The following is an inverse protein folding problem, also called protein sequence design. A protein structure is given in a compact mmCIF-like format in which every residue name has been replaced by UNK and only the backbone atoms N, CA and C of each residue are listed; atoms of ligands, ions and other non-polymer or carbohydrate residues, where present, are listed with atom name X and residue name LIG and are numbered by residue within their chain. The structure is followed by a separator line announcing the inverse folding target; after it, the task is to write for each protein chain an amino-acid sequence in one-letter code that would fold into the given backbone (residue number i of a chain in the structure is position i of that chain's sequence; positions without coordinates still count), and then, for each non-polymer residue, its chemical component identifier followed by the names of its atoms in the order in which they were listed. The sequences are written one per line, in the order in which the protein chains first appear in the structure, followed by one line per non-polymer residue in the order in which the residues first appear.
data_IF_701818981782
#
_entry.id   IF_701818981782
#
_cell.length_a   1.000
_cell.length_b   1.000
_cell.length_c   1.000
_cell.angle_alpha   90.00
_cell.angle_beta   90.00
_cell.angle_gamma   90.00
#
_symmetry.space_group_name_H-M   'P 1'
#
loop_
_entity.id
_entity.type
_entity.pdbx_description
1 polymer ?
#
# COMPACT_ATOMS: atom_id res chain seq x y z
N UNK A 1 -16.12 -19.05 5.91
CA UNK A 1 -15.34 -18.09 5.16
C UNK A 1 -15.74 -16.76 5.51
N UNK A 2 -14.95 -15.95 6.12
CA UNK A 2 -15.21 -14.28 6.48
C UNK A 2 -14.46 -13.64 5.12
N UNK A 3 -14.89 -12.91 4.48
CA UNK A 3 -14.76 -11.74 3.80
C UNK A 3 -14.13 -10.49 4.43
N UNK A 4 -12.76 -9.93 4.02
CA UNK A 4 -11.94 -9.11 5.11
C UNK A 4 -12.40 -8.07 3.80
N UNK A 5 -13.04 -7.27 4.54
CA UNK A 5 -13.79 -5.96 3.49
C UNK A 5 -12.69 -4.61 3.82
N UNK A 6 -11.92 -4.22 2.76
CA UNK A 6 -10.52 -3.66 3.49
C UNK A 6 -11.81 -2.14 3.05
N UNK A 7 -12.62 -2.10 1.98
CA UNK A 7 -13.55 -0.94 1.92
C UNK A 7 -14.12 -0.75 3.57
N UNK A 8 -14.67 -0.89 3.55
CA UNK A 8 -15.66 -0.78 5.46
C UNK A 8 -14.49 -0.67 6.17
N UNK A 9 -13.36 -1.61 6.24
CA UNK A 9 -12.17 -0.95 7.37
C UNK A 9 -11.64 0.06 6.84
N UNK A 10 -11.30 0.71 5.99
CA UNK A 10 -10.88 1.59 5.43
C UNK A 10 -11.76 3.02 5.98
N UNK A 11 -13.11 3.00 5.67
CA UNK A 11 -13.50 4.02 5.84
C UNK A 11 -13.95 3.85 7.00
N UNK A 12 -14.03 3.34 8.23
CA UNK A 12 -14.08 3.21 9.52
C UNK A 12 -12.41 3.74 10.27
N UNK A 13 -11.74 3.69 9.21
CA UNK A 13 -10.02 4.42 10.20
C UNK A 13 -10.26 6.01 9.45
N UNK A 14 -10.51 6.05 8.40
CA UNK A 14 -10.48 7.36 7.78
C UNK A 14 -11.22 8.19 9.18
N UNK A 15 -12.50 7.56 9.63
CA UNK A 15 -13.59 8.44 10.43
C UNK A 15 -12.31 8.68 11.67
N UNK A 16 -11.62 7.82 12.22
CA UNK A 16 -10.94 7.45 12.99
C UNK A 16 -9.78 9.08 13.29
N UNK A 17 -9.03 9.04 11.63
CA UNK A 17 -8.27 9.93 11.53
C UNK A 17 -8.88 11.30 11.57
N UNK A 18 -10.28 11.46 10.71
CA UNK A 18 -10.97 13.12 10.81
C UNK A 18 -10.89 13.23 12.04
N UNK A 19 -11.54 12.52 13.14
CA UNK A 19 -11.74 12.84 14.82
C UNK A 19 -10.32 13.11 15.22
N UNK A 20 -9.48 12.58 14.85
CA UNK A 20 -8.06 12.76 15.80
C UNK A 20 -7.46 14.53 15.15
N UNK A 21 -8.16 14.54 13.80
CA UNK A 21 -7.19 16.13 13.45
C UNK A 21 -8.03 16.82 13.79
N UNK A 22 -9.53 16.87 14.04
CA UNK A 22 -10.56 17.77 14.21
C UNK A 22 -9.95 18.20 15.89
N UNK A 23 -9.66 17.04 16.67
CA UNK A 23 -8.79 17.70 18.17
C UNK A 23 -7.80 17.95 18.02
N UNK A 24 -6.97 17.63 17.08
CA UNK A 24 -5.17 18.60 16.71
C UNK A 24 -6.14 20.52 16.32
N UNK A 25 -6.58 20.04 15.64
CA UNK A 25 -7.37 21.84 15.21
C UNK A 25 -7.72 22.26 16.17
N UNK A 26 -8.78 22.02 16.97
CA UNK A 26 -9.27 22.65 18.24
C UNK A 26 -8.06 23.01 19.18
N UNK A 27 -6.94 22.48 19.35
CA UNK A 27 -6.14 22.57 19.95
C UNK A 27 -5.32 23.56 19.92
N UNK A 28 -5.44 24.01 18.57
CA UNK A 28 -4.66 25.12 18.29
C UNK A 28 -3.37 24.50 17.35
N UNK A 29 -3.60 23.36 17.04
CA UNK A 29 -2.16 22.69 15.96
C UNK A 29 -2.61 22.52 14.45
N UNK A 30 -1.50 22.49 13.74
CA UNK A 30 -1.80 22.86 12.35
C UNK A 30 -2.82 21.26 11.49
N UNK A 31 -3.36 21.86 10.15
CA UNK A 31 -4.15 20.04 10.22
C UNK A 31 -2.28 19.82 9.00
N UNK A 32 -2.42 18.40 8.78
CA UNK A 32 -1.68 17.59 7.98
C UNK A 32 -2.18 18.14 6.57
N UNK A 33 -0.88 18.12 6.02
CA UNK A 33 -0.81 18.31 4.51
C UNK A 33 0.17 17.34 3.54
N UNK A 34 -0.22 17.03 2.95
CA UNK A 34 -0.39 15.83 1.88
C UNK A 34 0.05 16.35 0.90
N UNK A 35 1.64 16.96 -0.13
CA UNK A 35 1.14 17.48 -1.44
C UNK A 35 1.32 15.37 -2.60
N UNK A 36 0.71 15.78 -3.40
CA UNK A 36 0.93 14.68 -4.56
C UNK A 36 1.44 15.43 -5.79
N UNK A 37 2.57 14.46 -6.25
CA UNK A 37 3.02 15.01 -7.73
C UNK A 37 2.62 13.58 -8.98
N UNK A 38 2.29 14.51 -9.88
CA UNK A 38 1.51 13.32 -11.15
C UNK A 38 1.98 13.85 -12.23
N UNK A 39 3.03 12.79 -12.91
CA UNK A 39 3.26 13.30 -14.50
C UNK A 39 2.57 12.50 -15.14
N UNK A 40 2.58 12.60 -16.10
CA UNK A 40 1.33 12.12 -17.47
C UNK A 40 0.12 12.08 -16.97
N UNK A 41 -0.43 11.32 -18.17
CA UNK A 41 -1.89 10.90 -18.14
C UNK A 41 -2.24 9.70 -18.14
N UNK A 42 -1.38 8.53 -17.31
CA UNK A 42 -1.84 7.30 -17.11
C UNK A 42 -2.81 7.09 -15.70
N UNK A 43 -4.42 6.73 -16.99
CA UNK A 43 -5.58 6.20 -16.52
C UNK A 43 -5.67 5.86 -14.71
N UNK A 44 -4.28 4.99 -14.90
CA UNK A 44 -4.71 4.34 -13.72
C UNK A 44 -4.10 5.25 -12.56
N UNK A 45 -3.29 6.13 -12.76
CA UNK A 45 -2.40 7.22 -11.71
C UNK A 45 -2.98 8.13 -11.68
N UNK A 46 -3.85 8.61 -12.26
CA UNK A 46 -5.45 9.62 -12.34
C UNK A 46 -6.26 9.11 -11.07
N UNK A 47 -7.02 7.87 -12.02
CA UNK A 47 -8.04 7.75 -10.25
C UNK A 47 -7.12 6.96 -9.24
N UNK A 48 -5.99 6.53 -8.90
CA UNK A 48 -5.47 6.63 -7.35
C UNK A 48 -4.73 7.97 -7.09
N UNK A 49 -4.90 9.00 -7.57
CA UNK A 49 -4.54 10.31 -7.03
C UNK A 49 -5.87 11.35 -6.26
N UNK A 50 -6.86 10.77 -7.66
CA UNK A 50 -7.77 11.50 -7.54
C UNK A 50 -8.62 10.75 -5.91
N UNK A 51 -8.68 9.61 -5.91
CA UNK A 51 -8.65 8.98 -4.61
C UNK A 51 -7.76 9.39 -3.71
N UNK A 52 -6.77 9.46 -3.61
CA UNK A 52 -5.78 10.16 -2.32
C UNK A 52 -6.47 11.61 -1.78
N UNK A 53 -6.70 13.04 -3.02
CA UNK A 53 -7.27 13.71 -2.44
C UNK A 53 -8.77 13.53 -1.98
N UNK A 54 -9.59 12.86 -2.59
CA UNK A 54 -10.75 12.74 -1.93
C UNK A 54 -10.67 11.69 0.04
N UNK A 55 -9.28 11.11 0.10
CA UNK A 55 -9.50 10.84 1.19
C UNK A 55 -8.79 12.11 2.24
N UNK A 56 -7.88 13.29 1.68
CA UNK A 56 -7.21 13.85 2.15
C UNK A 56 -8.68 14.45 2.96
N UNK A 57 -9.39 15.07 1.72
CA UNK A 57 -10.30 15.78 2.33
C UNK A 57 -11.30 15.16 3.15
N UNK A 58 -11.99 13.70 3.41
CA UNK A 58 -12.36 12.82 3.95
C UNK A 58 -11.80 12.88 5.74
N UNK A 59 -10.73 12.83 5.53
CA UNK A 59 -9.57 13.32 7.29
C UNK A 59 -9.85 14.47 7.28
N UNK A 60 -10.31 15.39 6.89
CA UNK A 60 -9.82 17.04 7.07
C UNK A 60 -8.55 17.23 6.73
N UNK A 61 -7.66 16.93 6.06
CA UNK A 61 -6.47 17.47 5.87
C UNK A 61 -6.12 18.37 4.67
N UNK A 62 -5.04 19.30 4.61
CA UNK A 62 -4.77 19.65 3.65
C UNK A 62 -4.29 18.94 2.50
N UNK A 63 -4.42 19.27 1.46
CA UNK A 63 -4.45 18.49 -0.23
C UNK A 63 -3.35 19.69 -0.97
N UNK A 64 -2.28 19.23 -2.00
CA UNK A 64 -2.01 19.77 -2.80
C UNK A 64 -1.65 18.93 -3.99
N UNK A 65 -2.49 19.23 -5.45
CA UNK A 65 -2.10 18.64 -6.40
C UNK A 65 -1.11 18.81 -7.40
N UNK A 66 0.21 18.47 -7.76
CA UNK A 66 1.06 19.06 -8.58
C UNK A 66 1.22 18.22 -10.04
N UNK A 67 0.77 18.66 -11.27
CA UNK A 67 0.63 18.03 -12.43
C UNK A 67 1.64 18.51 -13.16
N UNK A 68 2.74 17.50 -13.42
CA UNK A 68 3.24 17.81 -14.80
C UNK A 68 2.80 17.14 -16.31
N UNK A 69 3.04 17.29 -17.47
CA UNK A 69 2.99 16.72 -18.58
C UNK A 69 4.07 15.06 -18.48
N UNK A 70 3.72 14.45 -19.87
CA UNK A 70 4.19 13.36 -19.98
C UNK A 70 6.09 13.59 -20.32
N UNK A 71 6.02 14.33 -21.20
CA UNK A 71 7.64 15.26 -21.57
C UNK A 71 8.71 16.07 -20.53
N UNK A 72 8.01 16.43 -19.26
CA UNK A 72 8.38 17.14 -18.59
C UNK A 72 10.13 16.19 -17.67
N UNK A 73 11.06 17.52 -17.89
CA UNK A 73 12.33 17.12 -17.65
C UNK A 73 12.60 16.37 -16.57
N UNK A 74 13.72 15.46 -16.13
CA UNK A 74 14.14 14.82 -14.34
C UNK A 74 14.43 15.79 -13.95
N UNK A 75 15.36 16.93 -14.27
CA UNK A 75 15.76 18.39 -13.42
C UNK A 75 14.58 18.94 -13.00
N UNK A 76 13.58 19.88 -13.63
CA UNK A 76 12.81 19.94 -13.31
C UNK A 76 11.41 19.62 -12.31
N UNK A 77 11.15 17.71 -12.58
CA UNK A 77 11.01 16.84 -11.45
C UNK A 77 11.08 17.34 -10.06
N UNK A 78 12.52 17.22 -10.45
CA UNK A 78 13.88 17.19 -9.59
C UNK A 78 13.71 18.31 -8.22
N UNK A 79 13.39 19.32 -9.23
CA UNK A 79 13.27 21.16 -9.14
C UNK A 79 12.05 21.22 -7.86
N UNK A 80 11.17 20.79 -8.20
CA UNK A 80 9.93 20.24 -7.48
C UNK A 80 10.02 19.67 -6.05
N UNK A 81 10.31 18.32 -6.54
CA UNK A 81 10.91 17.26 -4.99
C UNK A 81 11.72 18.51 -4.17
N UNK A 82 12.24 19.17 -4.67
CA UNK A 82 13.29 19.79 -3.49
C UNK A 82 12.91 20.97 -2.80
N UNK A 83 11.95 21.63 -3.42
CA UNK A 83 10.72 22.95 -3.28
C UNK A 83 9.86 22.23 -1.85
N UNK A 84 9.17 21.52 -2.41
CA UNK A 84 8.48 20.26 -1.22
C UNK A 84 9.18 19.70 -0.33
N UNK A 85 10.66 19.58 0.39
CA UNK A 85 11.41 19.08 1.12
C UNK A 85 11.66 20.37 1.99
N UNK A 86 11.43 21.03 1.07
CA UNK A 86 12.01 23.04 2.14
C UNK A 86 10.75 23.39 2.48
N UNK A 87 9.58 22.84 2.00
CA UNK A 87 8.15 23.85 2.58
C UNK A 87 7.76 23.41 3.66
N UNK A 88 7.89 24.22 4.65
CA UNK A 88 7.39 23.76 6.50
C UNK A 88 6.13 23.82 6.15
N UNK A 89 4.81 23.95 5.26
CA UNK A 89 3.39 23.66 5.31
C UNK A 89 3.59 22.20 5.01
N UNK A 90 4.15 21.56 3.68
CA UNK A 90 3.79 20.30 3.84
C UNK A 90 4.44 19.09 4.69
N UNK A 91 3.69 18.41 5.22
CA UNK A 91 4.10 17.64 6.23
C UNK A 91 4.56 16.22 5.49
N UNK A 92 4.07 15.68 4.74
CA UNK A 92 4.10 14.73 3.67
C UNK A 92 4.22 14.94 2.23
N UNK A 93 4.74 14.69 1.56
CA UNK A 93 4.52 14.29 -0.20
C UNK A 93 4.84 12.97 -0.88
N UNK A 94 3.95 12.64 -1.65
CA UNK A 94 4.74 11.63 -2.56
C UNK A 94 4.77 12.32 -4.13
N UNK A 95 5.33 10.87 -4.60
CA UNK A 95 5.70 11.12 -6.04
C UNK A 95 5.14 10.23 -6.94
N UNK A 96 3.60 10.08 -7.44
CA UNK A 96 3.04 9.00 -7.93
C UNK A 96 3.74 8.57 -8.82
N UNK A 97 4.05 7.13 -8.97
CA UNK A 97 4.49 6.10 -9.74
C UNK A 97 3.44 5.24 -10.29
N UNK A 98 3.80 4.46 -12.14
CA UNK A 98 5.26 4.84 -12.30
C UNK A 98 5.40 6.00 -12.85
N UNK A 99 6.86 6.59 -13.53
CA UNK A 99 6.93 7.75 -14.13
C UNK A 99 7.09 6.91 -15.38
N UNK A 100 7.31 8.32 -16.32
CA UNK A 100 7.59 7.93 -17.86
C UNK A 100 9.07 7.55 -17.71
N UNK A 101 9.38 6.49 -18.80
CA UNK A 101 11.22 5.85 -19.12
C UNK A 101 11.72 6.66 -18.89
N UNK A 102 11.58 8.16 -19.66
CA UNK A 102 12.94 9.07 -19.42
C UNK A 102 13.77 9.32 -18.15
N UNK A 103 12.15 9.31 -16.45
CA UNK A 103 13.05 9.49 -15.82
C UNK A 103 13.14 8.76 -14.70
N UNK A 104 14.69 8.37 -13.98
CA UNK A 104 14.85 7.80 -13.09
C UNK A 104 14.28 7.35 -11.77
N UNK A 105 12.90 6.64 -11.84
CA UNK A 105 12.26 6.26 -10.68
C UNK A 105 13.02 6.46 -9.05
N UNK A 106 14.28 5.80 -8.85
CA UNK A 106 15.33 5.39 -8.01
C UNK A 106 15.47 7.23 -7.88
N UNK A 107 16.04 7.78 -8.68
CA UNK A 107 16.74 8.66 -8.00
C UNK A 107 15.46 10.16 -7.82
N UNK A 108 14.46 9.89 -7.99
CA UNK A 108 13.19 10.44 -7.29
C UNK A 108 13.12 10.52 -6.57
N UNK A 109 12.91 9.27 -5.93
CA UNK A 109 13.02 8.67 -4.37
C UNK A 109 13.74 8.70 -3.63
N UNK A 110 15.18 8.62 -4.09
CA UNK A 110 15.92 9.37 -2.84
C UNK A 110 16.36 10.66 -3.00
N UNK A 111 15.89 11.67 -4.02
CA UNK A 111 15.90 13.20 -3.69
C UNK A 111 14.54 13.45 -2.73
N UNK A 112 13.65 12.71 -2.21
CA UNK A 112 12.37 13.29 -1.54
C UNK A 112 13.18 13.00 0.26
N UNK A 113 12.95 14.05 0.71
CA UNK A 113 13.76 13.80 2.07
C UNK A 113 12.63 12.61 2.91
N UNK A 114 13.27 11.66 3.36
CA UNK A 114 12.91 10.57 4.36
C UNK A 114 11.99 11.05 5.43
N UNK A 115 12.30 12.20 5.90
CA UNK A 115 11.15 13.14 6.96
C UNK A 115 9.56 12.91 6.22
N UNK A 116 9.61 13.37 4.96
CA UNK A 116 8.34 13.69 4.41
C UNK A 116 8.09 12.47 3.26
N UNK A 117 8.89 11.75 3.27
CA UNK A 117 8.50 10.19 2.82
C UNK A 117 7.60 9.52 3.11
N UNK A 118 6.09 9.90 2.95
CA UNK A 118 4.96 9.05 3.48
C UNK A 118 4.85 8.25 2.79
N UNK A 119 4.98 7.54 1.20
CA UNK A 119 4.87 6.79 0.60
C UNK A 119 5.75 5.83 1.41
N UNK A 120 6.78 5.50 2.28
CA UNK A 120 7.37 4.51 2.77
C UNK A 120 8.69 3.75 1.68
N UNK A 121 8.93 5.05 0.70
CA UNK A 121 10.05 3.65 -0.32
C UNK A 121 11.40 4.37 -0.14
N UNK A 122 11.71 5.68 0.79
CA UNK A 122 12.96 5.81 0.58
C UNK A 122 13.90 5.32 1.40
N UNK A 123 14.88 5.26 1.24
CA UNK A 123 16.01 3.88 1.60
C UNK A 123 16.18 3.69 3.02
N UNK A 124 15.97 5.06 3.62
CA UNK A 124 16.39 5.33 5.04
C UNK A 124 14.81 5.00 5.73
N UNK A 125 13.56 4.74 5.37
CA UNK A 125 12.17 4.24 5.82
C UNK A 125 12.80 2.50 6.02
N UNK A 126 13.24 2.37 4.71
CA UNK A 126 13.09 1.04 4.16
C UNK A 126 13.83 0.30 4.78
N UNK A 127 15.47 0.70 5.44
CA UNK A 127 15.95 0.26 6.43
C UNK A 127 15.75 0.36 7.85
N UNK A 128 14.99 1.49 8.08
CA UNK A 128 14.63 1.38 9.50
C UNK A 128 13.44 0.27 9.77
N UNK A 129 12.72 -0.09 8.80
CA UNK A 129 11.46 -0.76 9.08
C UNK A 129 11.95 -2.02 9.15
N UNK A 130 13.17 -2.29 8.23
CA UNK A 130 13.50 -4.21 8.16
C UNK A 130 14.37 -4.06 9.95
N UNK A 131 14.99 -3.03 10.54
CA UNK A 131 15.26 -3.50 11.99
C UNK A 131 14.24 -2.83 12.90
N UNK A 132 12.99 -2.55 12.41
CA UNK A 132 12.06 -2.85 13.76
C UNK A 132 11.94 -0.86 14.40
N UNK A 133 12.93 -0.17 13.55
CA UNK A 133 12.84 1.63 14.13
C UNK A 133 11.71 2.23 13.43
N UNK A 134 11.42 3.02 14.53
CA UNK A 134 9.95 3.57 14.23
C UNK A 134 10.29 4.30 12.50
N UNK A 135 9.02 4.50 11.55
CA UNK A 135 9.56 5.34 10.60
C UNK A 135 8.47 4.93 9.68
N UNK A 136 7.82 5.62 8.60
CA UNK A 136 7.23 5.57 7.35
C UNK A 136 7.36 4.16 6.81
N UNK A 137 6.11 3.32 6.84
CA UNK A 137 6.00 2.06 6.35
C UNK A 137 5.16 2.16 4.75
N UNK A 138 5.78 1.36 4.15
CA UNK A 138 5.24 1.52 2.88
C UNK A 138 3.64 1.03 2.92
N UNK A 139 2.85 1.98 2.38
CA UNK A 139 1.64 2.30 2.49
C UNK A 139 0.52 0.86 2.13
N UNK A 140 0.83 0.14 1.24
CA UNK A 140 0.44 -1.07 1.16
C UNK A 140 0.55 -2.20 2.29
N UNK A 141 1.95 -2.58 2.21
CA UNK A 141 2.15 -3.26 3.29
C UNK A 141 1.97 -3.07 4.57
N UNK A 142 1.61 -2.05 4.67
CA UNK A 142 0.88 -1.05 6.85
C UNK A 142 -0.42 -1.61 6.70
N UNK A 143 -1.22 -1.26 5.04
CA UNK A 143 -2.71 -1.75 5.03
C UNK A 143 -2.60 -3.52 5.12
N UNK A 144 -2.13 -4.07 4.91
CA UNK A 144 -2.27 -5.57 4.87
C UNK A 144 -2.08 -6.26 6.53
N UNK A 145 -1.15 -5.35 6.80
CA UNK A 145 -1.12 -5.58 8.47
C UNK A 145 -2.02 -5.38 9.38
N UNK A 146 -2.39 -4.02 9.03
CA UNK A 146 -3.50 -3.68 9.63
C UNK A 146 -4.99 -4.21 9.39
N UNK A 147 -5.10 -4.62 8.05
CA UNK A 147 -6.59 -5.64 7.92
C UNK A 147 -5.93 -7.19 8.38
N UNK A 148 -4.91 -7.61 8.80
CA UNK A 148 -4.54 -8.82 9.59
C UNK A 148 -5.14 -8.32 11.27
N UNK A 149 -4.81 -7.45 11.68
CA UNK A 149 -4.76 -6.84 13.03
C UNK A 149 -6.33 -7.06 13.22
N UNK A 150 -7.07 -6.13 11.99
CA UNK A 150 -8.28 -5.80 12.71
C UNK A 150 -9.67 -6.91 12.93
N UNK A 151 -9.27 -8.01 11.94
CA UNK A 151 -9.94 -9.15 11.87
C UNK A 151 -9.76 -10.29 13.00
N UNK A 152 -8.54 -10.01 13.69
CA UNK A 152 -7.91 -10.87 14.72
C UNK A 152 -7.74 -11.69 14.02
N UNK A 153 -6.74 -12.11 12.78
CA UNK A 153 -6.10 -12.75 12.18
C UNK A 153 -4.65 -13.40 12.90
N UNK A 154 -4.47 -13.94 13.90
CA UNK A 154 -3.77 -14.95 13.89
C UNK A 154 -2.03 -15.06 13.04
N UNK A 155 -0.80 -14.70 13.27
CA UNK A 155 -0.23 -14.70 12.39
C UNK A 155 1.03 -14.84 13.21
N UNK A 156 1.30 -14.98 14.38
CA UNK A 156 2.14 -15.69 15.28
C UNK A 156 2.32 -17.14 15.14
N UNK A 157 3.71 -17.40 14.93
CA UNK A 157 4.07 -19.11 14.62
C UNK A 157 3.72 -19.60 13.36
N UNK A 158 2.81 -18.59 12.69
CA UNK A 158 2.32 -19.40 11.27
C UNK A 158 3.18 -19.40 10.32
N UNK A 159 3.02 -20.03 8.94
CA UNK A 159 3.69 -20.14 7.52
C UNK A 159 2.94 -19.17 6.85
N UNK A 160 3.62 -17.98 6.63
CA UNK A 160 3.29 -17.23 5.94
C UNK A 160 4.11 -17.21 4.33
N UNK A 161 3.16 -17.48 2.84
CA UNK A 161 3.96 -17.59 2.19
C UNK A 161 3.55 -15.91 1.03
N UNK A 162 4.64 -15.52 0.37
CA UNK A 162 4.39 -14.59 -0.25
C UNK A 162 5.14 -13.82 -1.65
N UNK A 163 4.06 -13.87 -2.30
CA UNK A 163 3.99 -14.10 -3.70
C UNK A 163 4.58 -12.89 -4.31
N UNK A 164 5.85 -12.47 -4.90
CA UNK A 164 6.31 -11.44 -4.93
C UNK A 164 7.31 -11.39 -4.57
N UNK A 165 7.99 -10.03 -5.20
CA UNK A 165 9.38 -9.38 -4.43
C UNK A 165 9.81 -8.10 -4.86
N UNK A 166 8.24 -6.80 -5.16
CA UNK A 166 8.71 -5.77 -5.31
C UNK A 166 9.41 -5.27 -4.13
N UNK A 167 10.03 -4.03 -4.49
CA UNK A 167 10.46 -3.19 -3.35
C UNK A 167 9.40 -2.44 -2.76
N UNK A 168 8.02 -2.49 -3.23
CA UNK A 168 7.17 -1.77 -2.83
C UNK A 168 6.14 -2.54 -1.81
N UNK A 169 6.17 -3.66 -2.25
CA UNK A 169 5.07 -5.09 -1.16
C UNK A 169 5.77 -5.95 -0.95
N UNK A 170 5.82 -6.65 -1.61
CA UNK A 170 6.87 -8.00 -1.90
C UNK A 170 8.23 -8.36 -0.77
N UNK A 171 8.58 -7.26 -0.63
CA UNK A 171 10.07 -7.29 0.12
C UNK A 171 9.65 -6.42 1.87
N UNK A 172 8.65 -5.58 1.83
CA UNK A 172 8.40 -4.77 2.95
C UNK A 172 7.48 -5.97 3.86
N UNK A 173 6.42 -6.51 3.38
CA UNK A 173 5.93 -7.41 3.51
C UNK A 173 6.91 -8.68 4.43
N UNK A 174 7.37 -9.06 3.38
CA UNK A 174 8.45 -10.22 4.24
C UNK A 174 9.07 -9.43 5.44
N UNK A 175 9.46 -8.37 5.29
CA UNK A 175 10.24 -7.89 7.02
C UNK A 175 9.19 -7.83 7.75
N UNK A 176 7.80 -7.31 7.45
CA UNK A 176 6.88 -6.86 8.70
C UNK A 176 6.59 -8.44 8.56
N UNK A 177 5.85 -9.58 8.00
CA UNK A 177 5.88 -10.51 8.70
C UNK A 177 6.68 -11.37 9.31
N UNK A 178 7.83 -11.29 8.99
CA UNK A 178 8.64 -11.94 10.23
C UNK A 178 9.13 -11.26 11.28
N UNK A 179 8.93 -9.92 11.34
CA UNK A 179 8.93 -9.32 12.62
C UNK A 179 7.96 -8.86 13.91
N UNK A 180 8.44 -9.65 15.30
CA UNK A 180 7.59 -9.68 16.45
C UNK A 180 6.52 -9.05 16.81
N UNK A 181 6.56 -7.60 16.22
CA UNK A 181 6.23 -6.40 16.71
C UNK A 181 4.76 -6.55 15.67
N UNK A 182 4.39 -7.20 14.57
CA UNK A 182 4.35 -7.05 13.30
C UNK A 182 3.31 -8.76 13.04
N UNK A 183 4.26 -9.17 12.21
CA UNK A 183 3.21 -10.69 11.68
C UNK A 183 3.95 -11.74 13.00
N UNK A 184 5.22 -12.01 13.30
CA UNK A 184 6.21 -12.99 14.23
C UNK A 184 5.85 -14.74 13.39
N UNK A 185 5.57 -14.15 11.74
CA UNK A 185 5.84 -15.48 11.14
C UNK A 185 6.91 -15.87 10.75
N UNK A 186 6.35 -17.59 10.50
CA UNK A 186 7.67 -18.16 9.45
C UNK A 186 7.73 -17.80 8.12
N UNK A 187 8.21 -16.84 7.30
CA UNK A 187 8.16 -16.10 6.17
C UNK A 187 8.43 -17.14 5.02
N UNK A 188 8.01 -17.38 3.63
CA UNK A 188 8.33 -17.87 2.67
C UNK A 188 8.44 -16.85 1.48
N UNK A 189 9.26 -16.23 1.05
CA UNK A 189 9.41 -15.38 -0.53
C UNK A 189 9.39 -16.10 -1.83
N UNK A 190 8.33 -16.29 -2.50
CA UNK A 190 7.97 -17.23 -3.67
C UNK A 190 8.36 -16.12 -5.23
N UNK A 191 8.53 -16.56 -5.95
CA UNK A 191 8.72 -15.36 -7.38
C UNK A 191 8.65 -16.82 -8.69
N UNK A 192 9.14 -15.92 -9.70
CA UNK A 192 9.20 -16.59 -11.61
C UNK A 192 9.82 -18.05 -11.41
N UNK A 193 10.51 -17.74 -10.26
CA UNK A 193 11.89 -19.12 -10.21
C UNK A 193 11.78 -19.37 -9.42
N UNK A 194 11.10 -19.66 -8.08
CA UNK A 194 10.68 -20.41 -7.26
C UNK A 194 10.77 -21.90 -8.14
N UNK A 195 10.90 -23.24 -7.36
CA UNK A 195 10.99 -24.37 -8.41
C UNK A 195 9.64 -25.06 -7.17
N UNK A 196 9.38 -24.76 -6.21
CA UNK A 196 8.15 -25.22 -5.27
C UNK A 196 7.24 -24.60 -5.08
N UNK A 197 7.02 -23.61 -5.30
CA UNK A 197 6.12 -22.17 -5.47
C UNK A 197 4.78 -23.04 -4.93
N UNK A 198 4.25 -24.02 -5.57
CA UNK A 198 2.56 -24.53 -5.11
C UNK A 198 3.25 -25.18 -4.13
N UNK A 199 4.12 -26.06 -3.90
CA UNK A 199 4.38 -26.78 -2.63
C UNK A 199 4.51 -26.08 -1.35
N UNK A 200 4.92 -25.22 -1.55
CA UNK A 200 5.28 -24.13 -0.49
C UNK A 200 3.76 -23.11 -0.07
N UNK A 201 2.87 -22.91 -1.06
CA UNK A 201 1.91 -22.37 -1.19
C UNK A 201 0.53 -23.15 -0.33
N UNK A 202 0.42 -24.53 -0.39
CA UNK A 202 -0.22 -25.94 -0.01
C UNK A 202 0.14 -25.60 1.38
N UNK A 203 1.32 -25.59 1.72
CA UNK A 203 1.27 -25.34 3.31
C UNK A 203 1.42 -24.40 4.09
N UNK A 204 0.68 -22.84 3.39
CA UNK A 204 1.53 -21.76 4.16
C UNK A 204 -0.80 -21.61 4.67
N UNK A 205 -0.29 -20.98 6.07
CA UNK A 205 -1.60 -21.10 6.52
C UNK A 205 -1.76 -19.01 6.16
N UNK A 206 -0.92 -18.72 5.80
CA UNK A 206 -1.48 -17.51 4.99
C UNK A 206 -0.56 -16.91 3.75
N UNK A 207 -1.34 -16.54 2.43
CA UNK A 207 -0.85 -16.27 1.40
C UNK A 207 -1.29 -15.12 1.24
N UNK A 208 0.17 -14.42 1.00
CA UNK A 208 -0.19 -12.62 0.43
C UNK A 208 0.54 -13.01 -1.36
N UNK A 209 -0.75 -12.64 -1.72
CA UNK A 209 -0.05 -12.56 -3.59
C UNK A 209 -0.14 -11.54 -3.90
N UNK A 210 1.07 -10.77 -4.70
CA UNK A 210 1.33 -9.49 -4.72
C UNK A 210 2.20 -9.89 -6.27
N UNK A 211 1.74 -10.39 -7.40
CA UNK A 211 2.48 -10.78 -8.87
C UNK A 211 2.02 -9.84 -9.83
N UNK A 212 1.26 -9.80 -9.37
CA UNK A 212 0.17 -8.80 -10.79
C UNK A 212 0.10 -9.72 -11.91
N UNK A 213 -0.31 -11.22 -11.77
CA UNK A 213 -0.90 -12.29 -12.64
C UNK A 213 -2.46 -12.30 -12.40
N UNK A 214 -3.73 -11.74 -12.71
CA UNK A 214 -4.84 -12.86 -12.54
C UNK A 214 -4.66 -14.17 -12.53
N UNK A 215 -6.11 -14.46 -11.19
CA UNK A 215 -6.01 -15.89 -11.48
C UNK A 215 -4.87 -16.52 -11.37
N UNK A 216 -3.63 -16.33 -10.86
CA UNK A 216 -2.83 -17.12 -10.92
C UNK A 216 -2.91 -17.99 -9.40
N UNK A 217 -3.13 -18.18 -8.55
CA UNK A 217 -3.22 -18.70 -7.32
C UNK A 217 -5.05 -19.57 -7.41
N UNK A 218 -4.97 -20.35 -7.87
CA UNK A 218 -5.87 -21.09 -7.97
C UNK A 218 -5.75 -22.39 -6.38
N UNK A 219 -7.32 -22.84 -6.51
CA UNK A 219 -7.80 -23.92 -5.40
C UNK A 219 -6.64 -24.80 -4.92
N UNK A 220 -5.95 -25.64 -5.88
CA UNK A 220 -5.06 -26.75 -5.82
C UNK A 220 -3.74 -26.09 -5.28
N UNK A 221 -3.77 -25.19 -5.05
CA UNK A 221 -2.06 -24.08 -4.27
C UNK A 221 -2.60 -23.78 -2.89
N UNK A 222 -3.91 -24.05 -2.69
CA UNK A 222 -4.44 -23.33 -0.75
C UNK A 222 -5.17 -24.62 -0.14
N UNK A 223 -4.29 -24.39 1.03
CA UNK A 223 -5.14 -25.47 2.12
C UNK A 223 -6.61 -25.31 2.85
N UNK A 224 -7.07 -26.19 3.15
CA UNK A 224 -8.29 -25.80 3.78
C UNK A 224 -7.82 -24.88 5.05
N UNK A 225 -8.54 -23.77 5.40
CA UNK A 225 -8.50 -23.16 6.85
C UNK A 225 -7.20 -21.82 5.93
N UNK A 226 -7.16 -21.21 4.84
CA UNK A 226 -5.99 -20.55 4.70
C UNK A 226 -6.56 -19.80 5.24
N UNK A 227 -5.99 -18.60 5.05
CA UNK A 227 -5.43 -16.81 5.10
C UNK A 227 -5.41 -16.23 3.94
N UNK A 228 -5.99 -15.63 3.35
CA UNK A 228 -5.63 -15.15 1.68
C UNK A 228 -5.99 -13.60 1.13
N UNK A 229 -4.89 -12.91 1.62
CA UNK A 229 -4.81 -11.76 1.31
C UNK A 229 -4.39 -11.42 -0.47
N UNK A 230 -4.84 -11.24 -1.36
CA UNK A 230 -5.14 -10.54 -2.92
C UNK A 230 -4.54 -8.99 -2.69
N UNK A 231 -3.19 -9.19 -3.34
CA UNK A 231 -3.06 -7.39 -3.59
C UNK A 231 -3.40 -7.24 -5.00
N UNK A 232 -3.38 -8.36 -6.02
CA UNK A 232 -3.41 -8.31 -7.21
C UNK A 232 -4.94 -6.86 -7.77
N UNK A 233 -4.26 -5.98 -8.85
CA UNK A 233 -5.45 -5.36 -9.48
C UNK A 233 -4.95 -4.95 -10.35
N UNK A 234 -4.82 -5.88 -11.30
CA UNK A 234 -4.99 -5.85 -12.65
C UNK A 234 -6.06 -5.41 -13.33
N UNK A 235 -6.06 -4.73 -14.58
CA UNK A 235 -7.20 -4.11 -15.25
C UNK A 235 -7.29 -5.35 -16.66
N UNK A 236 -8.40 -5.86 -16.70
CA UNK A 236 -8.65 -7.05 -17.83
C UNK A 236 -10.01 -6.75 -18.22
N UNK A 237 -10.11 -7.13 -19.79
CA UNK A 237 -11.37 -6.58 -20.48
C UNK A 237 -12.41 -6.99 -19.92
N UNK A 238 -13.23 -6.12 -20.10
CA UNK A 238 -14.99 -6.47 -19.90
C UNK A 238 -16.03 -5.69 -20.03
N UNK A 239 -16.31 -6.07 -21.17
CA UNK A 239 -17.44 -5.47 -22.47
C UNK A 239 -18.70 -5.15 -21.72
N UNK A 240 -19.14 -6.16 -20.50
CA UNK A 240 -19.94 -6.07 -19.57
C UNK A 240 -20.24 -4.61 -18.88
N UNK A 241 -18.58 -3.67 -18.94
CA UNK A 241 -18.32 -2.73 -18.07
C UNK A 241 -18.39 -1.21 -19.03
N UNK A 242 -19.23 -0.61 -18.38
CA UNK A 242 -19.04 0.92 -19.15
C UNK A 242 -17.79 1.85 -19.60
N UNK A 243 -16.85 1.12 -18.41
CA UNK A 243 -15.21 1.51 -18.72
C UNK A 243 -14.81 0.32 -19.38
N UNK A 244 -15.09 -0.89 -20.04
CA UNK A 244 -14.21 -1.67 -20.86
C UNK A 244 -13.76 -2.14 -19.95
N UNK A 245 -13.32 -2.41 -18.79
CA UNK A 245 -12.32 -3.17 -18.22
C UNK A 245 -13.14 -3.38 -16.52
N UNK A 246 -12.47 -4.88 -16.08
CA UNK A 246 -12.84 -5.10 -14.81
C UNK A 246 -11.42 -4.89 -13.53
N UNK A 247 -11.24 -4.78 -12.81
CA UNK A 247 -10.28 -4.87 -11.46
C UNK A 247 -10.23 -6.38 -11.38
N UNK A 248 -9.17 -7.58 -11.43
CA UNK A 248 -9.15 -8.58 -11.27
C UNK A 248 -7.80 -8.78 -10.21
N UNK A 249 -8.01 -9.67 -9.43
CA UNK A 249 -6.78 -10.30 -8.41
C UNK A 249 -5.97 -11.66 -8.87
N UNK A 250 -4.76 -11.68 -8.09
CA UNK A 250 -4.04 -12.81 -8.27
C UNK A 250 -4.58 -13.49 -7.91
N UNK A 251 -5.48 -14.05 -7.37
CA UNK A 251 -6.57 -15.15 -6.67
C UNK A 251 -7.73 -15.36 -7.38
N UNK A 252 -7.86 -16.76 -7.94
CA UNK A 252 -9.12 -16.92 -8.72
C UNK A 252 -10.58 -17.52 -7.13
N UNK A 253 -10.53 -16.32 -7.17
CA UNK A 253 -11.56 -15.87 -5.74
C UNK A 253 -12.72 -17.23 -6.11
N UNK A 254 -13.47 -17.58 -6.62
CA UNK A 254 -14.78 -18.46 -6.75
C UNK A 254 -13.90 -19.38 -6.62
N UNK A 255 -12.98 -20.24 -6.78
CA UNK A 255 -12.29 -21.45 -6.71
C UNK A 255 -11.78 -21.72 -4.81
N UNK A 256 -11.28 -20.51 -4.64
CA UNK A 256 -10.08 -20.21 -3.25
C UNK A 256 -11.15 -20.15 -2.47
N UNK A 257 -12.23 -19.22 -2.57
CA UNK A 257 -12.94 -18.76 -1.34
C UNK A 257 -13.75 -19.73 -0.63
N UNK A 258 -14.00 -20.67 -0.79
CA UNK A 258 -14.59 -22.08 -0.11
C UNK A 258 -13.87 -22.58 0.81
N UNK A 259 -12.57 -22.67 0.41
CA UNK A 259 -11.14 -23.48 1.00
C UNK A 259 -10.79 -22.37 2.28
N UNK A 260 -11.37 -21.14 2.26
CA UNK A 260 -10.35 -20.47 3.34
C UNK A 260 -11.51 -19.88 4.52
N UNK A 261 -10.55 -19.42 5.46
CA UNK A 261 -10.75 -18.60 6.52
C UNK A 261 -10.98 -17.50 6.22
N UNK A 262 -10.31 -16.99 5.77
CA UNK A 262 -10.25 -15.30 5.62
C UNK A 262 -9.86 -15.86 4.44
N UNK A 263 -9.93 -14.12 3.47
CA UNK A 263 -9.95 -13.87 2.01
C UNK A 263 -10.08 -11.91 1.66
N UNK A 264 -9.49 -11.53 1.23
CA UNK A 264 -9.68 -10.25 0.39
C UNK A 264 -10.38 -10.13 -1.02
N UNK A 265 -11.37 -9.47 -1.19
CA UNK A 265 -11.83 -9.80 -2.20
C UNK A 265 -10.74 -8.61 -3.63
N UNK A 266 -11.46 -8.40 -4.86
CA UNK A 266 -10.87 -7.56 -5.46
C UNK A 266 -12.09 -7.14 -6.78
N UNK A 267 -12.19 -5.72 -6.53
CA UNK A 267 -11.84 -4.74 -5.76
C UNK A 267 -12.60 -4.86 -4.29
N UNK A 268 -12.25 -3.71 -3.23
CA UNK A 268 -12.54 -3.79 -2.23
C UNK A 268 -11.63 -4.07 -0.88
N UNK A 269 -10.76 -5.44 -1.24
CA UNK A 269 -9.63 -6.18 -0.11
C UNK A 269 -8.72 -4.54 0.20
N UNK A 270 -7.49 -5.28 -0.76
CA UNK A 270 -6.50 -4.38 0.06
C UNK A 270 -6.18 -2.97 -0.44
N UNK A 271 -6.77 -2.42 -1.63
CA UNK A 271 -6.79 -1.35 -2.61
C UNK A 271 -7.27 0.00 -1.52
N UNK A 272 -8.23 -0.04 -0.86
CA UNK A 272 -8.28 1.08 -0.18
C UNK A 272 -8.02 1.25 1.05
N UNK A 273 -6.96 0.07 1.54
CA UNK A 273 -6.21 -0.26 2.60
C UNK A 273 -4.92 0.97 2.06
N UNK A 274 -4.16 0.86 0.80
CA UNK A 274 -2.94 1.72 0.68
C UNK A 274 -3.44 3.03 0.85
N UNK A 275 -4.53 3.75 0.47
CA UNK A 275 -4.75 4.96 0.65
C UNK A 275 -4.81 5.24 2.02
N UNK A 276 -5.79 4.51 2.95
CA UNK A 276 -5.86 4.58 4.01
C UNK A 276 -4.40 4.70 5.18
N UNK A 277 -3.29 3.78 4.19
CA UNK A 277 -2.35 3.77 5.69
C UNK A 277 -1.19 5.09 4.67
N UNK A 278 -1.52 5.47 3.66
CA UNK A 278 -1.05 7.01 3.43
C UNK A 278 -1.36 8.16 4.17
N UNK A 279 -2.73 7.98 4.75
CA UNK A 279 -3.09 8.77 5.78
C UNK A 279 -2.65 8.86 6.76
N UNK A 280 -2.47 7.72 7.28
CA UNK A 280 -2.09 7.00 8.50
C UNK A 280 -0.34 8.10 8.71
N UNK A 281 0.27 7.48 7.20
CA UNK A 281 2.09 8.17 7.46
C UNK A 281 1.75 9.36 7.20
N UNK A 282 0.84 10.63 6.13
CA UNK A 282 0.61 11.85 6.52
C UNK A 282 0.15 12.30 8.09
N UNK A 283 -0.73 11.92 8.62
CA UNK A 283 -1.06 11.80 10.19
C UNK A 283 0.00 11.92 11.32
N UNK A 284 1.06 11.16 10.75
CA UNK A 284 1.92 10.80 11.85
C UNK A 284 2.99 11.52 11.49
N UNK A 285 3.00 12.16 10.28
CA UNK A 285 4.32 13.43 9.92
C UNK A 285 3.87 14.31 10.27
N UNK A 286 2.45 14.84 10.51
CA UNK A 286 1.58 16.13 10.43
C UNK A 286 2.27 16.37 12.24
N UNK A 287 2.75 15.13 13.11
CA UNK A 287 2.42 14.56 14.43
C UNK A 287 4.06 14.75 14.86
N UNK A 288 4.78 14.53 13.87
CA UNK A 288 6.26 14.80 13.66
C UNK A 288 6.56 13.33 15.07
N UNK A 289 5.67 12.17 14.29
CA UNK A 289 5.66 10.97 15.52
C UNK A 289 7.11 10.02 15.38
N UNK A 290 7.46 10.10 14.09
CA UNK A 290 8.56 9.22 14.02
C UNK A 290 9.99 10.14 13.56
N UNK A 291 10.56 11.93 12.97
CA UNK A 291 11.20 12.11 12.93
C UNK A 291 10.45 13.83 13.28
N UNK A 292 11.95 14.34 14.27
CA UNK A 292 11.67 15.78 14.93
C UNK A 292 12.51 16.57 14.40
#
# INVERSE_FOLDING_TARGET
MTLIDGKATAAKIKEEIAEEVKQIVAAGGKRPHLAAILVGHDGGSETYVKNKVLACEACGFTSTLIRFEDDVKEEELLSKVQQLNEDKDVDGFIVQLPLPKHINEQKVIMAIDYRKDVDGFHPINVGRMAIGLPCFISATPLGIITLLKRYGIETSGKKCVILGRSNIVGKPMAQLMMQKQYGDATVTVCHSHSKTLKEECREADIIIAAIGSPDFVTADMVKEGATIIDVGTTRVPDASRKSGFRLNGDVKFDEVAPKCSFITPVPGGVGPMTICSLMKNTLAAGKKEYYK
#
